data_IF_049229245662
#
_entry.id   IF_049229245662
#
_cell.length_a   1.000
_cell.length_b   1.000
_cell.length_c   1.000
_cell.angle_alpha   90.00
_cell.angle_beta   90.00
_cell.angle_gamma   90.00
#
_symmetry.space_group_name_H-M   'P 1'
#
loop_
_entity.id
_entity.type
_entity.pdbx_description
1 polymer ?
#
# COMPACT_ATOMS: atom_id res chain seq x y z
N UNK A 1 -10.69 -39.75 -56.97
CA UNK A 1 -9.16 -39.71 -56.44
C UNK A 1 -8.65 -38.31 -55.47
N UNK A 2 -8.82 -37.18 -56.53
CA UNK A 2 -8.97 -36.00 -55.81
C UNK A 2 -9.28 -35.14 -54.60
N UNK A 3 -10.85 -35.86 -54.23
CA UNK A 3 -11.45 -35.22 -53.16
C UNK A 3 -10.37 -36.40 -51.76
N UNK A 4 -10.07 -37.61 -51.98
CA UNK A 4 -9.86 -38.27 -51.23
C UNK A 4 -8.64 -37.56 -50.62
N UNK A 5 -7.23 -37.08 -51.25
CA UNK A 5 -6.37 -36.34 -51.11
C UNK A 5 -6.22 -35.49 -50.11
N UNK A 6 -7.30 -34.67 -50.49
CA UNK A 6 -7.81 -33.39 -49.87
C UNK A 6 -8.13 -33.71 -48.05
N UNK A 7 -8.77 -34.55 -48.09
CA UNK A 7 -9.67 -34.89 -46.97
C UNK A 7 -8.62 -35.52 -45.95
N UNK A 8 -7.54 -36.37 -46.30
CA UNK A 8 -6.32 -37.21 -45.68
C UNK A 8 -5.30 -36.20 -45.06
N UNK A 9 -5.17 -34.76 -46.06
CA UNK A 9 -4.19 -33.65 -45.47
C UNK A 9 -4.90 -32.79 -45.35
N UNK A 10 -6.68 -32.40 -44.73
CA UNK A 10 -6.54 -31.77 -43.70
C UNK A 10 -6.48 -32.42 -41.85
N UNK A 11 -6.96 -33.35 -42.41
CA UNK A 11 -7.02 -34.37 -40.86
C UNK A 11 -5.39 -34.53 -40.68
N UNK A 12 -4.20 -34.76 -40.92
CA UNK A 12 -2.46 -34.29 -40.74
C UNK A 12 -2.68 -33.35 -40.25
N UNK A 13 -3.36 -32.28 -41.31
CA UNK A 13 -3.07 -31.08 -40.56
C UNK A 13 -3.86 -30.65 -39.30
N UNK A 14 -4.92 -30.78 -39.08
CA UNK A 14 -5.95 -30.67 -37.80
C UNK A 14 -4.89 -31.71 -36.52
N UNK A 15 -4.31 -32.82 -36.82
CA UNK A 15 -3.72 -33.56 -35.98
C UNK A 15 -2.21 -33.21 -35.32
N UNK A 16 -1.66 -32.25 -36.32
CA UNK A 16 -0.64 -31.17 -36.22
C UNK A 16 -0.63 -29.75 -35.44
N UNK A 17 -1.92 -29.56 -35.86
CA UNK A 17 -2.46 -28.40 -34.54
C UNK A 17 -2.78 -28.62 -33.35
N UNK A 18 -3.38 -29.66 -32.78
CA UNK A 18 -3.79 -30.44 -31.83
C UNK A 18 -2.60 -30.36 -31.14
N UNK A 19 -1.06 -31.30 -31.35
CA UNK A 19 -0.29 -31.67 -30.71
C UNK A 19 0.03 -30.08 -30.88
N UNK A 20 0.62 -29.16 -31.87
CA UNK A 20 1.20 -27.68 -31.59
C UNK A 20 0.11 -26.94 -30.26
N UNK A 21 -1.07 -27.27 -29.83
CA UNK A 21 -1.96 -26.25 -28.84
C UNK A 21 -1.40 -27.14 -27.51
N UNK A 22 -1.28 -28.57 -27.68
CA UNK A 22 -1.06 -29.62 -26.15
C UNK A 22 0.60 -29.16 -25.74
N UNK A 23 1.72 -28.84 -26.60
CA UNK A 23 2.80 -28.40 -26.87
C UNK A 23 2.81 -26.98 -25.84
N UNK A 24 1.99 -25.44 -26.40
CA UNK A 24 1.73 -24.57 -26.29
C UNK A 24 1.14 -24.84 -24.76
N UNK A 25 0.61 -25.36 -24.58
CA UNK A 25 -0.37 -25.65 -23.42
C UNK A 25 0.48 -25.96 -22.27
N UNK A 26 1.43 -27.35 -22.60
CA UNK A 26 2.65 -27.20 -21.70
C UNK A 26 3.62 -26.53 -21.41
N UNK A 27 4.18 -25.90 -22.10
CA UNK A 27 4.71 -25.03 -22.19
C UNK A 27 4.47 -23.90 -21.02
N UNK A 28 3.58 -22.97 -21.36
CA UNK A 28 2.84 -22.11 -20.37
C UNK A 28 2.70 -22.38 -18.86
N UNK A 29 1.76 -23.74 -18.56
CA UNK A 29 2.09 -24.74 -17.41
C UNK A 29 3.01 -24.36 -16.58
N UNK A 30 4.29 -24.82 -17.72
CA UNK A 30 5.79 -25.28 -16.97
C UNK A 30 6.29 -23.87 -16.79
N UNK A 31 6.23 -22.65 -17.78
CA UNK A 31 6.23 -20.92 -16.78
C UNK A 31 5.88 -20.74 -15.79
N UNK A 32 4.07 -20.99 -15.91
CA UNK A 32 3.40 -20.59 -14.64
C UNK A 32 4.19 -21.30 -13.37
N UNK A 33 4.36 -22.57 -13.42
CA UNK A 33 5.04 -23.15 -12.45
C UNK A 33 6.64 -22.90 -11.83
N UNK A 34 7.01 -22.83 -12.67
CA UNK A 34 8.54 -22.26 -12.58
C UNK A 34 8.41 -19.96 -12.06
N UNK A 35 7.66 -19.51 -12.27
CA UNK A 35 7.06 -17.88 -11.89
C UNK A 35 6.07 -18.37 -10.59
N UNK A 36 5.61 -19.41 -10.33
CA UNK A 36 4.79 -19.37 -8.67
C UNK A 36 5.75 -18.88 -7.41
N UNK A 37 6.84 -19.25 -7.05
CA UNK A 37 8.04 -19.06 -6.18
C UNK A 37 8.17 -17.68 -6.35
N UNK A 38 8.04 -16.93 -7.48
CA UNK A 38 8.58 -15.04 -7.27
C UNK A 38 7.77 -14.61 -6.67
N UNK A 39 6.86 -14.65 -6.58
CA UNK A 39 5.36 -14.08 -6.11
C UNK A 39 5.02 -14.77 -4.72
N UNK A 40 5.14 -15.30 -4.62
CA UNK A 40 4.34 -16.35 -3.26
C UNK A 40 5.96 -16.10 -2.00
N UNK A 41 6.16 -15.12 -2.01
CA UNK A 41 6.87 -14.67 -0.59
C UNK A 41 6.96 -16.06 0.47
N UNK A 42 7.95 -16.82 0.94
CA UNK A 42 8.25 -17.44 1.81
C UNK A 42 7.63 -17.49 3.14
N UNK A 43 6.30 -17.77 3.65
CA UNK A 43 5.54 -17.73 4.58
C UNK A 43 6.29 -18.43 6.01
N UNK A 44 7.60 -18.21 6.09
CA UNK A 44 7.79 -18.61 7.06
C UNK A 44 7.13 -18.68 8.67
N UNK A 45 6.28 -19.26 8.94
CA UNK A 45 5.17 -19.36 10.30
C UNK A 45 6.20 -18.89 11.33
N UNK A 46 6.50 -17.65 11.95
CA UNK A 46 7.03 -17.51 13.03
C UNK A 46 6.34 -17.52 14.06
N UNK A 47 6.67 -19.36 14.60
CA UNK A 47 5.73 -19.99 16.16
C UNK A 47 6.38 -19.25 17.28
N UNK A 48 7.33 -18.79 17.67
CA UNK A 48 8.15 -18.35 19.00
C UNK A 48 7.96 -16.38 19.18
N UNK A 49 7.55 -16.65 20.21
CA UNK A 49 6.96 -15.11 20.64
C UNK A 49 8.06 -13.86 20.36
N UNK A 50 8.02 -12.88 20.00
CA UNK A 50 8.79 -12.04 20.51
C UNK A 50 9.32 -11.66 21.39
N UNK A 51 10.36 -11.35 21.67
CA UNK A 51 11.07 -10.99 23.27
C UNK A 51 11.69 -10.05 23.26
N UNK A 52 11.52 -8.70 23.62
CA UNK A 52 11.54 -7.21 23.64
C UNK A 52 12.68 -7.22 24.50
N UNK A 53 13.67 -6.39 23.73
CA UNK A 53 15.14 -5.74 24.34
C UNK A 53 14.40 -4.15 24.29
N UNK A 54 15.64 -3.60 25.43
CA UNK A 54 15.91 -1.91 25.24
C UNK A 54 16.77 -1.67 23.91
N UNK A 55 17.19 -2.67 23.16
CA UNK A 55 17.25 -2.15 22.10
C UNK A 55 16.61 -2.82 20.33
N UNK A 56 17.15 -1.83 19.46
CA UNK A 56 15.92 -2.04 18.35
C UNK A 56 15.92 -3.69 17.66
N UNK A 57 15.27 -4.42 17.75
CA UNK A 57 15.59 -5.63 16.70
C UNK A 57 14.92 -5.84 16.32
N UNK A 58 15.32 -6.49 15.03
CA UNK A 58 14.56 -6.93 13.70
C UNK A 58 13.02 -7.90 14.17
N UNK A 59 11.90 -7.17 13.75
CA UNK A 59 10.81 -7.94 13.50
C UNK A 59 10.93 -9.04 12.47
N UNK A 60 10.08 -10.14 12.56
CA UNK A 60 10.03 -11.12 11.30
C UNK A 60 8.69 -10.96 11.27
N UNK A 61 8.56 -11.04 10.19
CA UNK A 61 6.95 -10.96 9.34
C UNK A 61 6.07 -11.86 9.53
N UNK A 62 5.00 -11.18 10.21
CA UNK A 62 3.45 -12.29 10.64
C UNK A 62 3.90 -12.86 12.58
N UNK A 63 5.18 -12.29 12.90
CA UNK A 63 5.33 -12.50 13.90
C UNK A 63 4.60 -11.72 15.44
N UNK A 64 3.81 -12.32 15.99
CA UNK A 64 2.98 -11.16 16.98
C UNK A 64 3.78 -10.53 17.76
N UNK A 65 3.52 -9.05 17.69
CA UNK A 65 4.00 -8.09 18.33
C UNK A 65 3.65 -7.81 20.13
N UNK A 66 3.95 -7.85 20.88
CA UNK A 66 3.33 -7.61 22.37
C UNK A 66 3.04 -5.72 22.12
N UNK A 67 1.91 -5.83 23.13
CA UNK A 67 1.54 -4.07 23.13
C UNK A 67 2.46 -3.70 24.16
N UNK A 68 3.04 -2.11 23.92
CA UNK A 68 3.73 -1.20 24.13
C UNK A 68 5.46 -1.31 24.16
N UNK A 69 5.18 -1.63 22.58
CA UNK A 69 6.78 -1.51 22.55
C UNK A 69 7.03 -0.37 21.26
N UNK A 70 7.90 0.08 21.32
CA UNK A 70 8.36 1.30 20.03
C UNK A 70 8.72 0.49 18.94
N UNK A 71 8.08 0.99 17.54
CA UNK A 71 7.83 0.27 16.87
C UNK A 71 8.74 1.16 15.29
N UNK A 72 9.81 0.75 14.88
CA UNK A 72 10.39 1.81 13.38
C UNK A 72 9.93 0.67 12.12
N UNK A 73 9.87 1.01 11.48
CA UNK A 73 9.58 0.81 9.96
C UNK A 73 10.60 1.49 8.93
N UNK A 74 11.20 1.05 8.29
CA UNK A 74 12.21 1.17 7.27
C UNK A 74 11.48 1.06 5.91
N UNK A 75 11.06 1.68 5.23
CA UNK A 75 10.18 2.27 3.80
C UNK A 75 11.19 1.33 3.03
N UNK A 76 12.39 2.14 2.64
CA UNK A 76 13.32 1.50 1.68
C UNK A 76 13.71 0.01 1.34
N UNK A 77 14.02 -0.60 2.78
CA UNK A 77 14.14 -1.59 3.29
C UNK A 77 13.03 -2.78 3.37
N UNK A 78 12.06 -2.33 3.69
CA UNK A 78 10.82 -3.03 4.24
C UNK A 78 10.89 -3.60 5.75
N UNK A 79 12.13 -3.47 6.65
CA UNK A 79 12.10 -4.14 7.61
C UNK A 79 11.62 -3.28 8.85
N UNK A 80 11.12 -3.67 9.61
CA UNK A 80 10.51 -3.74 10.90
C UNK A 80 11.29 -3.72 12.40
N UNK A 81 10.86 -3.18 13.04
CA UNK A 81 12.48 -3.10 14.16
C UNK A 81 11.43 -2.77 15.29
N UNK A 82 11.65 -3.35 16.52
CA UNK A 82 10.72 -3.31 17.63
C UNK A 82 12.06 -2.99 19.14
N UNK A 83 11.57 -2.29 19.98
CA UNK A 83 12.66 -2.11 21.26
C UNK A 83 11.19 -1.46 22.19
N UNK A 84 11.78 -1.75 23.36
CA UNK A 84 11.37 -2.05 24.78
C UNK A 84 11.54 -0.48 25.50
N UNK A 85 10.49 0.56 25.65
CA UNK A 85 11.13 1.79 26.27
C UNK A 85 11.26 1.68 27.69
N UNK A 86 12.21 2.90 28.30
CA UNK A 86 12.29 2.31 29.59
C UNK A 86 11.45 3.59 30.15
N UNK A 87 10.06 3.29 31.27
CA UNK A 87 9.34 3.86 31.87
C UNK A 87 9.90 5.59 32.53
N UNK A 88 11.37 6.06 32.38
CA UNK A 88 11.86 7.01 32.34
C UNK A 88 11.25 8.44 31.41
N UNK A 89 11.59 7.64 30.10
CA UNK A 89 11.60 8.45 28.93
C UNK A 89 9.63 8.56 28.42
N UNK A 90 8.79 7.84 28.99
CA UNK A 90 7.16 7.86 28.88
C UNK A 90 6.81 9.16 29.57
N UNK A 91 7.67 9.92 30.46
CA UNK A 91 7.11 11.03 31.22
C UNK A 91 7.20 12.46 30.45
N UNK A 92 8.36 12.24 29.06
CA UNK A 92 8.66 13.66 28.62
C UNK A 92 7.75 13.25 27.66
N UNK A 93 7.12 12.75 26.79
CA UNK A 93 6.21 13.01 25.62
C UNK A 93 4.74 12.50 26.28
N UNK A 94 4.25 11.67 26.99
CA UNK A 94 2.83 11.41 27.44
C UNK A 94 2.47 12.64 27.98
N UNK A 95 2.55 13.91 28.18
CA UNK A 95 1.77 14.70 29.13
C UNK A 95 0.56 15.73 27.11
N UNK A 96 0.64 14.63 26.13
CA UNK A 96 -0.14 14.94 24.98
C UNK A 96 -0.80 13.93 24.55
N UNK A 97 -1.31 12.94 24.90
CA UNK A 97 -1.62 11.35 24.48
C UNK A 97 -2.81 10.61 25.73
N UNK A 98 -3.23 11.84 26.19
CA UNK A 98 -5.11 10.96 27.19
C UNK A 98 -5.91 11.55 26.20
N UNK A 99 -6.01 11.23 24.82
CA UNK A 99 -7.11 11.69 24.29
C UNK A 99 -7.70 10.39 23.53
N UNK A 100 -8.19 9.26 24.12
CA UNK A 100 -9.30 8.98 23.29
C UNK A 100 -9.25 8.57 21.97
N UNK A 101 -9.19 7.27 21.41
CA UNK A 101 -9.76 6.78 20.00
C UNK A 101 -10.26 7.17 19.10
N UNK A 102 -9.52 7.78 18.83
CA UNK A 102 -10.19 8.09 17.23
C UNK A 102 -8.72 8.26 16.19
N UNK A 103 -9.53 7.26 15.26
CA UNK A 103 -8.28 7.01 13.99
C UNK A 103 -8.19 8.55 13.18
N UNK A 104 -6.56 9.01 13.31
CA UNK A 104 -5.91 9.36 12.68
C UNK A 104 -4.83 9.17 12.55
N UNK A 105 -3.94 8.37 11.34
CA UNK A 105 -2.26 8.51 11.26
C UNK A 105 -2.11 9.92 10.77
N UNK A 106 -1.60 10.51 12.43
CA UNK A 106 -1.30 11.66 11.74
C UNK A 106 0.91 11.21 12.12
N UNK A 107 1.61 11.22 10.68
CA UNK A 107 2.89 10.50 10.88
C UNK A 107 3.70 12.15 10.70
N UNK A 108 3.68 12.90 11.83
CA UNK A 108 4.59 14.19 11.98
C UNK A 108 6.01 13.78 11.47
N UNK A 109 5.90 14.23 10.36
CA UNK A 109 7.82 14.15 10.12
C UNK A 109 8.57 15.46 11.02
N UNK A 110 9.74 15.20 11.24
CA UNK A 110 10.42 15.90 12.30
C UNK A 110 11.19 16.71 11.28
N UNK A 111 10.84 17.99 12.17
CA UNK A 111 11.91 18.79 11.01
C UNK A 111 14.05 18.60 11.86
N UNK A 112 14.32 18.24 10.83
CA UNK A 112 15.61 18.54 11.12
C UNK A 112 16.39 19.14 10.86
N UNK A 113 16.54 20.09 11.64
CA UNK A 113 17.43 21.55 11.85
C UNK A 113 17.02 22.67 12.85
N UNK A 114 17.88 22.52 13.34
CA UNK A 114 18.14 23.73 14.30
C UNK A 114 18.73 23.30 16.02
N UNK A 115 19.49 22.37 15.77
CA UNK A 115 20.53 22.86 17.57
C UNK A 115 21.50 24.00 17.26
N UNK A 116 21.65 24.90 17.49
CA UNK A 116 22.17 25.89 18.17
C UNK A 116 21.71 26.37 18.91
N UNK A 117 21.86 26.25 20.42
CA UNK A 117 21.57 27.00 22.13
C UNK A 117 21.66 28.16 21.72
N UNK A 118 20.95 29.53 21.59
CA UNK A 118 21.96 30.49 22.65
C UNK A 118 19.97 30.96 23.38
N UNK A 119 20.62 31.48 24.68
CA UNK A 119 19.13 32.05 25.32
C UNK A 119 18.88 32.89 24.59
N UNK A 120 17.64 33.05 24.64
CA UNK A 120 16.32 34.65 25.83
C UNK A 120 15.08 34.43 25.35
N UNK A 121 14.21 34.73 26.00
CA UNK A 121 12.97 34.67 25.83
C UNK A 121 11.96 35.74 24.82
N UNK A 122 11.16 34.72 23.83
CA UNK A 122 11.00 35.85 22.45
C UNK A 122 8.98 35.43 22.52
N UNK A 123 8.58 36.47 22.89
CA UNK A 123 7.00 36.77 22.31
C UNK A 123 6.65 35.83 21.81
N UNK A 124 5.31 35.16 22.64
CA UNK A 124 4.27 34.18 22.00
C UNK A 124 3.47 35.00 20.90
N UNK A 125 3.99 35.22 19.59
CA UNK A 125 2.97 35.96 18.25
C UNK A 125 2.05 35.01 17.51
N UNK A 126 1.26 34.31 18.04
CA UNK A 126 0.39 33.31 17.68
C UNK A 126 -0.89 34.19 17.16
N UNK A 127 -1.31 35.03 16.01
CA UNK A 127 -2.19 35.78 16.18
C UNK A 127 -1.46 36.30 14.41
N UNK A 128 -2.09 35.58 13.44
CA UNK A 128 -3.17 36.10 12.79
C UNK A 128 -3.31 35.09 11.15
N UNK A 129 -2.84 33.66 11.28
CA UNK A 129 -3.26 32.81 10.29
C UNK A 129 -4.57 32.27 10.12
N UNK A 130 -5.65 32.62 10.46
CA UNK A 130 -7.49 32.26 11.19
C UNK A 130 -8.01 33.22 10.85
N UNK A 131 -8.11 34.49 10.40
CA UNK A 131 -8.69 35.60 10.60
C UNK A 131 -9.30 36.16 9.06
N UNK A 132 -9.30 34.88 8.46
CA UNK A 132 -9.74 34.93 6.72
C UNK A 132 -11.84 35.09 7.35
N UNK A 133 -12.07 35.91 6.65
CA UNK A 133 -14.10 35.72 6.83
C UNK A 133 -14.43 34.42 5.68
N UNK A 134 -15.03 33.66 6.28
CA UNK A 134 -16.06 32.76 5.76
C UNK A 134 -16.28 32.97 4.43
N UNK A 135 -16.71 34.06 3.94
CA UNK A 135 -16.61 34.39 2.80
C UNK A 135 -16.32 34.35 1.47
N UNK A 136 -14.75 34.84 1.70
CA UNK A 136 -14.05 34.62 1.38
C UNK A 136 -12.71 33.37 1.01
N UNK A 137 -13.31 32.48 2.36
CA UNK A 137 -13.11 30.70 1.78
C UNK A 137 -13.90 30.51 0.79
N UNK A 138 -15.50 30.79 1.31
CA UNK A 138 -16.38 29.85 0.22
C UNK A 138 -16.17 30.51 -0.72
N UNK A 139 -15.74 31.72 -1.47
CA UNK A 139 -15.25 31.92 -2.43
C UNK A 139 -13.99 31.32 -3.37
N UNK A 140 -12.87 31.70 -2.47
CA UNK A 140 -12.34 30.06 -3.02
C UNK A 140 -12.21 29.30 -3.18
N UNK A 141 -13.25 28.40 -2.30
CA UNK A 141 -13.69 26.79 -2.87
C UNK A 141 -14.78 27.08 -3.93
N UNK A 142 -15.51 27.69 -3.84
CA UNK A 142 -16.47 27.73 -5.77
C UNK A 142 -15.34 28.07 -6.60
N UNK A 143 -14.35 28.85 -6.59
CA UNK A 143 -13.46 29.19 -7.67
C UNK A 143 -12.96 27.59 -7.99
N UNK A 144 -12.49 26.66 -6.93
CA UNK A 144 -11.63 25.46 -7.08
C UNK A 144 -12.42 24.31 -7.67
N UNK A 145 -13.98 24.33 -7.79
CA UNK A 145 -15.06 23.71 -7.80
C UNK A 145 -16.07 23.74 -9.36
N UNK A 146 -15.24 25.10 -9.50
CA UNK A 146 -15.21 25.61 -11.18
C UNK A 146 -14.49 25.08 -12.41
N UNK A 147 -13.14 25.51 -11.41
CA UNK A 147 -11.52 24.98 -12.14
C UNK A 147 -11.87 23.57 -12.31
N UNK A 148 -11.46 23.10 -11.34
CA UNK A 148 -11.81 21.64 -10.97
C UNK A 148 -13.00 20.38 -12.48
N UNK A 149 -13.68 21.31 -12.17
CA UNK A 149 -15.07 20.74 -13.52
C UNK A 149 -14.75 20.53 -15.12
N UNK A 150 -13.10 20.24 -15.28
CA UNK A 150 -12.67 20.07 -16.63
C UNK A 150 -12.66 18.66 -16.73
N UNK A 151 -13.71 17.85 -17.24
CA UNK A 151 -13.64 16.29 -17.38
C UNK A 151 -11.93 15.45 -17.59
N UNK A 152 -11.84 15.17 -16.21
CA UNK A 152 -10.94 14.34 -16.34
C UNK A 152 -10.81 13.09 -17.44
N UNK A 153 -10.45 13.03 -17.91
CA UNK A 153 -11.12 11.82 -18.75
C UNK A 153 -10.54 10.08 -18.45
N UNK A 154 -9.55 10.53 -18.25
CA UNK A 154 -9.29 8.90 -16.75
C UNK A 154 -10.34 8.57 -15.07
N UNK A 155 -11.07 10.20 -15.03
CA UNK A 155 -11.94 9.65 -13.86
C UNK A 155 -13.39 8.73 -14.45
N UNK A 156 -13.49 9.26 -15.92
CA UNK A 156 -15.02 8.26 -16.77
C UNK A 156 -14.40 6.83 -16.98
N UNK A 157 -12.99 6.88 -17.18
CA UNK A 157 -12.20 5.78 -17.82
C UNK A 157 -12.52 4.57 -16.70
N UNK A 158 -11.75 5.34 -15.22
CA UNK A 158 -12.18 4.38 -14.27
C UNK A 158 -13.17 3.85 -13.86
N UNK A 159 -14.48 5.09 -13.61
CA UNK A 159 -15.79 4.61 -13.65
C UNK A 159 -16.29 3.66 -14.51
N UNK A 160 -16.15 3.91 -15.90
CA UNK A 160 -16.43 2.53 -16.72
C UNK A 160 -15.68 1.33 -16.21
N UNK A 161 -14.89 0.59 -16.08
CA UNK A 161 -13.97 -0.41 -15.52
C UNK A 161 -14.82 -0.68 -13.97
N UNK A 162 -14.58 0.12 -13.54
CA UNK A 162 -15.61 -0.26 -12.36
C UNK A 162 -17.03 -0.68 -12.46
N UNK A 163 -17.86 0.20 -13.27
CA UNK A 163 -18.85 -0.39 -13.53
C UNK A 163 -18.75 -1.97 -13.90
N UNK A 164 -17.89 -2.23 -15.28
CA UNK A 164 -17.53 -3.75 -15.63
C UNK A 164 -17.85 -4.66 -14.64
N UNK A 165 -16.36 -4.09 -13.76
CA UNK A 165 -16.13 -5.64 -12.39
C UNK A 165 -17.47 -5.85 -11.93
N UNK A 166 -18.20 -4.94 -11.18
CA UNK A 166 -19.54 -5.03 -10.52
C UNK A 166 -20.51 -6.10 -11.05
N UNK A 167 -20.42 -5.35 -12.12
CA UNK A 167 -21.44 -6.25 -13.32
C UNK A 167 -20.85 -7.63 -13.20
N UNK A 168 -19.78 -8.15 -13.84
CA UNK A 168 -19.02 -9.41 -14.09
C UNK A 168 -19.26 -10.20 -12.06
N UNK A 169 -18.88 -9.48 -11.33
CA UNK A 169 -19.22 -10.04 -9.89
C UNK A 169 -20.39 -10.22 -9.52
N UNK A 170 -21.66 -9.60 -10.32
CA UNK A 170 -22.83 -10.08 -9.90
C UNK A 170 -23.38 -11.55 -10.80
N UNK A 171 -22.78 -11.57 -12.23
CA UNK A 171 -23.05 -12.56 -12.88
C UNK A 171 -21.97 -14.14 -12.62
N UNK A 172 -20.99 -13.80 -11.63
CA UNK A 172 -20.01 -14.89 -10.91
C UNK A 172 -21.10 -15.44 -9.63
N UNK A 173 -22.06 -14.79 -9.15
CA UNK A 173 -22.76 -15.27 -7.88
C UNK A 173 -24.31 -15.67 -8.39
#
# INVERSE_FOLDING_TARGET
IKSHSRILRKDVALGQRQELIRMRANIIILTCLFLLPAIFGNSEKNETPFVPTREWQTVKKGMPIPKGLHIRHSFETGVTEAKLMDSEETEEKDSNENLKSSNTNSLTLHPEKAIVEEKEPVATEKSDLFNHPIEELKARLKKLKQDGGENVPELNVIIFYFKQYITYKKQLL
#
